data_IF_348961887381
#
_entry.id   IF_348961887381
#
_cell.length_a   1.000
_cell.length_b   1.000
_cell.length_c   1.000
_cell.angle_alpha   90.00
_cell.angle_beta   90.00
_cell.angle_gamma   90.00
#
_symmetry.space_group_name_H-M   'P 1'
#
loop_
_entity.id
_entity.type
_entity.pdbx_description
1 polymer ?
#
# COMPACT_ATOMS: atom_id res chain seq x y z
N UNK A 1 26.83 9.00 16.16
CA UNK A 1 26.14 8.37 17.41
C UNK A 1 24.88 8.20 17.93
N UNK A 2 24.78 9.52 18.63
CA UNK A 2 23.03 10.08 19.41
C UNK A 2 21.94 10.12 17.61
N UNK A 3 22.81 10.76 17.17
CA UNK A 3 21.50 10.66 15.99
C UNK A 3 21.27 9.93 15.00
N UNK A 4 21.92 8.70 14.96
CA UNK A 4 22.02 7.69 13.77
C UNK A 4 21.08 7.12 15.14
N UNK A 5 21.29 6.90 16.32
CA UNK A 5 20.25 6.01 16.96
C UNK A 5 18.87 6.53 16.85
N UNK A 6 18.65 7.77 16.86
CA UNK A 6 17.64 8.49 16.85
C UNK A 6 16.67 8.40 15.91
N UNK A 7 17.48 8.24 14.19
CA UNK A 7 16.96 8.11 13.40
C UNK A 7 16.77 6.68 13.09
N UNK A 8 17.22 5.59 13.90
CA UNK A 8 16.97 4.46 13.68
C UNK A 8 15.80 4.30 14.40
N UNK A 9 15.14 4.58 15.68
CA UNK A 9 14.34 4.26 16.30
C UNK A 9 13.08 4.91 15.77
N UNK A 10 13.61 6.45 14.71
CA UNK A 10 12.48 6.98 14.38
C UNK A 10 11.96 5.67 12.93
N UNK A 11 13.25 5.17 12.02
CA UNK A 11 12.44 4.33 11.05
C UNK A 11 11.97 3.02 11.69
N UNK A 12 12.08 2.72 12.99
CA UNK A 12 11.44 1.40 13.34
C UNK A 12 10.00 1.44 13.87
N UNK A 13 9.93 2.88 14.35
CA UNK A 13 8.37 3.19 15.01
C UNK A 13 7.69 3.54 13.66
N UNK A 14 7.98 4.37 12.25
CA UNK A 14 7.44 4.28 10.86
C UNK A 14 6.89 2.62 10.30
N UNK A 15 7.82 1.96 10.45
CA UNK A 15 7.75 0.62 9.75
C UNK A 15 6.63 -0.52 11.28
N UNK A 16 6.67 0.03 12.17
CA UNK A 16 5.72 -0.73 12.84
C UNK A 16 4.37 -0.09 12.72
N UNK A 17 4.44 1.15 12.77
CA UNK A 17 2.85 2.11 12.62
C UNK A 17 2.32 1.48 11.25
N UNK A 18 3.32 1.00 10.18
CA UNK A 18 2.60 0.79 8.48
C UNK A 18 2.42 -0.59 9.10
N UNK A 19 2.97 -1.88 9.65
CA UNK A 19 2.77 -2.77 9.60
C UNK A 19 1.44 -3.03 10.46
N UNK A 20 0.54 -2.09 11.26
CA UNK A 20 -0.31 -2.31 12.66
C UNK A 20 -1.12 -1.51 11.24
N UNK A 21 -1.10 -0.33 10.20
CA UNK A 21 -2.01 -0.08 9.44
C UNK A 21 -2.02 -1.15 8.37
N UNK A 22 -1.24 -1.75 7.82
CA UNK A 22 -1.69 -2.74 6.91
C UNK A 22 -2.56 -3.97 7.50
N UNK A 23 -2.04 -4.04 8.35
CA UNK A 23 -3.11 -5.67 9.08
C UNK A 23 -4.57 -5.02 9.23
N UNK A 24 -4.50 -3.60 9.80
CA UNK A 24 -5.72 -3.50 10.21
C UNK A 24 -6.83 -3.45 8.68
N UNK A 25 -5.68 -2.59 7.55
CA UNK A 25 -6.59 -2.18 6.11
C UNK A 25 -6.73 -3.61 5.40
N UNK A 26 -6.19 -4.43 5.95
CA UNK A 26 -5.92 -6.32 5.20
C UNK A 26 -7.40 -6.80 5.57
N UNK A 27 -7.58 -6.83 7.36
CA UNK A 27 -8.84 -7.86 7.87
C UNK A 27 -10.11 -7.40 7.61
N UNK A 28 -10.28 -5.45 7.26
CA UNK A 28 -10.80 -4.78 6.74
C UNK A 28 -11.64 -5.20 5.11
N UNK A 29 -10.36 -5.23 4.07
CA UNK A 29 -10.81 -5.59 2.92
C UNK A 29 -11.35 -6.97 2.77
N UNK A 30 -10.65 -8.20 4.08
CA UNK A 30 -11.12 -9.09 3.42
C UNK A 30 -12.70 -9.42 3.68
N UNK A 31 -13.58 -8.30 4.84
CA UNK A 31 -15.04 -8.37 5.30
C UNK A 31 -15.60 -7.81 3.96
N UNK A 32 -14.79 -7.03 3.26
CA UNK A 32 -15.27 -6.41 1.59
C UNK A 32 -16.18 -7.47 1.30
N UNK A 33 -15.52 -8.60 1.25
CA UNK A 33 -16.38 -9.80 0.15
C UNK A 33 -17.57 -10.22 0.73
N UNK A 34 -18.07 -10.51 2.20
CA UNK A 34 -18.52 -10.94 2.96
C UNK A 34 -20.01 -9.98 2.64
N UNK A 35 -19.91 -8.69 2.66
CA UNK A 35 -20.86 -7.81 3.05
C UNK A 35 -21.79 -7.38 1.88
N UNK A 36 -22.71 -7.52 2.02
CA UNK A 36 -23.92 -6.93 1.17
C UNK A 36 -23.32 -5.56 0.67
N UNK A 37 -24.07 -4.90 -0.50
CA UNK A 37 -23.29 -3.82 -1.07
C UNK A 37 -23.78 -2.59 -0.45
N UNK A 38 -24.47 -2.32 0.04
CA UNK A 38 -24.36 -1.19 1.37
C UNK A 38 -23.80 -1.29 2.39
N UNK A 39 -23.19 -2.01 3.13
CA UNK A 39 -22.42 -2.50 4.38
C UNK A 39 -20.72 -2.33 3.59
N UNK A 40 -20.69 -2.65 2.34
CA UNK A 40 -19.79 -2.86 1.77
C UNK A 40 -18.67 -1.58 1.74
N UNK A 41 -19.45 -0.46 1.70
CA UNK A 41 -18.90 0.74 1.40
C UNK A 41 -18.17 1.36 2.76
N UNK A 42 -19.01 0.82 3.52
CA UNK A 42 -18.42 1.04 5.43
C UNK A 42 -17.06 0.64 5.83
N UNK A 43 -17.13 -0.87 5.41
CA UNK A 43 -15.57 -1.55 5.30
C UNK A 43 -14.79 -0.71 4.38
N UNK A 44 -14.80 -0.73 3.45
CA UNK A 44 -13.78 -0.05 2.05
C UNK A 44 -13.67 1.35 2.38
N UNK A 45 -13.63 1.68 2.66
CA UNK A 45 -13.38 3.27 2.90
C UNK A 45 -11.91 3.15 4.25
N UNK A 46 -12.56 2.97 5.37
CA UNK A 46 -11.10 2.57 6.32
C UNK A 46 -10.20 1.72 5.92
N UNK A 47 -10.91 0.34 5.32
CA UNK A 47 -9.54 -0.62 4.33
C UNK A 47 -8.74 0.51 3.36
N UNK A 48 -9.25 1.12 2.71
CA UNK A 48 -8.33 2.11 1.64
C UNK A 48 -7.45 2.94 2.39
N UNK A 49 -8.00 3.58 3.00
CA UNK A 49 -7.54 4.60 4.15
C UNK A 49 -6.35 3.78 5.16
N UNK A 50 -6.56 2.95 5.58
CA UNK A 50 -5.42 2.07 6.04
C UNK A 50 -4.25 2.03 5.00
N UNK A 51 -4.59 1.24 3.66
CA UNK A 51 -3.58 0.84 2.86
C UNK A 51 -2.85 2.11 2.29
N UNK A 52 -3.50 3.33 2.42
CA UNK A 52 -2.95 4.28 1.44
C UNK A 52 -1.49 5.10 2.61
N UNK A 53 -2.11 4.79 3.46
CA UNK A 53 -1.48 5.53 4.67
C UNK A 53 -0.48 4.57 5.47
N UNK A 54 -0.62 2.95 5.14
CA UNK A 54 0.78 1.58 5.40
C UNK A 54 1.80 1.90 4.84
N UNK A 55 1.42 2.71 3.12
CA UNK A 55 2.60 2.46 2.00
C UNK A 55 2.68 3.90 2.17
N UNK A 56 2.89 4.76 2.34
CA UNK A 56 3.07 5.90 3.03
C UNK A 56 4.34 5.70 3.88
N UNK A 57 3.76 5.67 5.36
CA UNK A 57 4.43 5.24 6.43
C UNK A 57 5.55 4.02 6.41
N UNK A 58 5.49 3.36 5.47
CA UNK A 58 6.49 1.99 4.93
C UNK A 58 7.68 3.03 4.27
N UNK A 59 7.30 3.42 3.24
CA UNK A 59 8.25 4.36 2.24
C UNK A 59 9.18 5.11 2.75
N UNK A 60 8.31 6.06 4.09
CA UNK A 60 9.07 6.69 4.50
C UNK A 60 9.97 6.11 5.61
N UNK A 61 9.64 4.52 6.17
CA UNK A 61 10.76 4.03 6.89
C UNK A 61 11.91 3.95 5.85
N UNK A 62 11.97 3.31 5.00
CA UNK A 62 12.63 3.17 3.55
C UNK A 62 13.41 4.06 3.75
N UNK A 63 13.00 5.19 3.50
CA UNK A 63 13.42 6.59 3.50
C UNK A 63 14.87 6.72 4.34
N UNK A 64 14.36 6.39 5.87
CA UNK A 64 14.96 6.69 7.12
C UNK A 64 16.05 5.53 7.23
N UNK A 65 15.79 4.90 6.68
CA UNK A 65 16.52 3.29 7.11
C UNK A 65 17.73 3.75 5.87
N UNK A 66 17.30 4.28 4.43
CA UNK A 66 18.97 4.90 3.56
C UNK A 66 19.38 5.64 3.97
N UNK A 67 19.57 6.34 5.07
CA UNK A 67 20.00 7.49 5.88
C UNK A 67 19.48 8.96 5.41
N UNK A 68 18.46 8.94 5.00
CA UNK A 68 18.07 10.04 4.53
C UNK A 68 16.54 10.71 5.44
N UNK A 69 16.57 11.83 5.94
CA UNK A 69 15.43 11.65 6.60
C UNK A 69 14.27 11.53 5.86
N UNK A 70 13.48 11.30 6.58
CA UNK A 70 11.62 11.03 6.59
C UNK A 70 10.77 12.20 5.69
N UNK A 71 10.92 11.45 4.89
CA UNK A 71 10.12 12.52 3.61
C UNK A 71 8.52 13.37 3.68
N UNK A 72 8.64 14.64 3.82
CA UNK A 72 7.59 15.17 3.81
C UNK A 72 6.96 15.04 3.19
N UNK A 73 6.75 14.28 1.98
CA UNK A 73 5.90 13.89 0.79
C UNK A 73 4.60 13.44 0.90
N UNK A 74 3.39 12.96 0.69
CA UNK A 74 2.48 12.51 0.97
C UNK A 74 2.21 11.47 -0.23
N UNK A 75 2.19 12.24 -1.41
CA UNK A 75 2.01 11.57 -2.55
C UNK A 75 3.25 10.19 -3.03
N UNK A 76 1.83 9.08 -3.14
CA UNK A 76 2.93 7.83 -2.98
C UNK A 76 3.30 7.59 -3.99
N UNK A 77 3.92 8.35 -5.31
CA UNK A 77 4.24 7.92 -6.51
C UNK A 77 5.58 9.09 -6.42
N UNK A 78 5.71 10.43 -6.08
CA UNK A 78 6.33 11.14 -6.11
C UNK A 78 7.35 10.86 -4.62
N UNK A 79 6.71 9.88 -3.60
CA UNK A 79 7.86 9.27 -1.91
C UNK A 79 8.18 8.22 -2.38
N UNK A 80 7.91 7.43 -3.92
CA UNK A 80 9.05 6.32 -4.04
C UNK A 80 9.92 6.69 -5.27
N UNK A 81 9.66 7.50 -6.23
CA UNK A 81 10.70 7.95 -6.81
C UNK A 81 11.51 8.38 -6.31
N UNK A 82 11.43 9.29 -5.31
CA UNK A 82 12.36 9.70 -4.66
C UNK A 82 13.55 8.18 -3.69
N UNK A 83 13.68 7.36 -3.23
CA UNK A 83 14.28 6.12 -3.48
C UNK A 83 15.25 5.93 -4.00
N UNK A 84 16.82 5.63 -3.41
CA UNK A 84 17.47 5.22 -4.51
C UNK A 84 16.73 4.53 -5.53
N UNK A 85 17.78 4.46 -7.26
CA UNK A 85 17.40 3.59 -7.75
C UNK A 85 17.50 2.38 -7.74
N UNK A 86 18.83 1.91 -7.64
CA UNK A 86 18.38 0.38 -7.08
C UNK A 86 17.64 -0.39 -6.27
N UNK A 87 16.83 0.67 -5.11
CA UNK A 87 15.78 0.18 -4.18
C UNK A 87 14.42 -0.20 -5.30
N UNK A 88 14.07 1.25 -5.82
CA UNK A 88 13.06 1.23 -7.19
C UNK A 88 12.90 -0.15 -7.62
N UNK A 89 13.79 -0.12 -8.61
CA UNK A 89 14.34 -1.90 -9.05
C UNK A 89 14.47 -2.90 -8.46
N UNK A 90 14.51 -2.75 -7.16
CA UNK A 90 14.54 -4.02 -6.60
C UNK A 90 12.82 -4.17 -5.98
N UNK A 91 12.22 -3.26 -5.73
CA UNK A 91 11.24 -3.02 -5.34
C UNK A 91 10.00 -3.49 -6.77
N UNK A 92 10.48 -3.21 -7.37
CA UNK A 92 9.62 -3.05 -9.02
C UNK A 92 9.58 -5.12 -9.55
N UNK A 93 11.15 -5.45 -9.11
CA UNK A 93 10.94 -6.84 -9.47
C UNK A 93 10.39 -7.89 -8.54
N UNK A 94 9.91 -7.80 -6.93
CA UNK A 94 9.41 -8.19 -6.42
C UNK A 94 8.49 -8.07 -6.46
N UNK A 95 8.08 -7.15 -6.48
CA UNK A 95 6.20 -6.71 -6.35
C UNK A 95 6.04 -7.01 -8.10
N UNK A 96 6.59 -7.06 -8.86
CA UNK A 96 5.94 -8.01 -10.33
C UNK A 96 6.03 -9.37 -9.89
N UNK A 97 7.54 -10.37 -9.64
CA UNK A 97 7.42 -12.02 -9.01
C UNK A 97 5.98 -12.34 -7.88
N UNK A 98 5.95 -10.92 -7.06
CA UNK A 98 4.67 -11.47 -5.88
C UNK A 98 3.63 -11.03 -6.76
N UNK A 99 2.77 -10.41 -8.19
CA UNK A 99 1.98 -10.50 -8.90
C UNK A 99 1.79 -11.48 -9.51
N UNK A 100 3.05 -11.99 -9.95
CA UNK A 100 2.94 -13.10 -11.22
C UNK A 100 2.60 -14.35 -10.16
N UNK A 101 3.39 -14.78 -9.21
CA UNK A 101 3.11 -15.79 -7.82
C UNK A 101 1.67 -15.80 -7.21
N UNK A 102 0.95 -14.92 -6.94
CA UNK A 102 -0.38 -14.70 -6.52
C UNK A 102 -1.63 -14.79 -8.01
N UNK A 103 -1.03 -14.44 -9.14
CA UNK A 103 -2.00 -14.95 -10.46
C UNK A 103 -2.92 -13.44 -10.28
N UNK A 104 -2.55 -12.42 -9.42
CA UNK A 104 -3.43 -11.23 -9.63
C UNK A 104 -3.73 -10.45 -10.99
N UNK A 105 -4.87 -11.05 -11.48
CA UNK A 105 -5.09 -10.31 -12.72
C UNK A 105 -5.24 -8.48 -13.11
N UNK A 106 -5.07 -8.17 -14.19
CA UNK A 106 -5.56 -6.66 -14.22
C UNK A 106 -6.85 -6.35 -13.75
N UNK A 107 -6.52 -5.75 -13.28
CA UNK A 107 -8.07 -4.81 -13.16
C UNK A 107 -8.68 -4.19 -14.26
N UNK A 108 -9.65 -5.19 -15.23
CA UNK A 108 -10.21 -4.19 -16.49
C UNK A 108 -11.54 -3.66 -15.77
N UNK A 109 -11.52 -2.40 -15.66
CA UNK A 109 -12.68 -1.58 -15.01
C UNK A 109 -13.11 -0.70 -16.30
N UNK A 110 -14.12 -1.42 -17.30
CA UNK A 110 -14.70 -1.08 -18.04
C UNK A 110 -14.26 -0.59 -19.49
N UNK A 111 -15.52 0.24 -20.44
CA UNK A 111 -15.27 -0.02 -21.83
C UNK A 111 -14.05 1.38 -22.49
N UNK A 112 -14.09 3.05 -21.71
CA UNK A 112 -14.03 3.82 -22.23
C UNK A 112 -12.44 4.23 -21.78
N UNK A 113 -11.77 3.57 -21.70
CA UNK A 113 -10.21 3.66 -21.38
C UNK A 113 -9.58 3.29 -20.14
N UNK A 114 -9.30 2.29 -19.85
CA UNK A 114 -8.30 2.11 -18.57
C UNK A 114 -6.89 1.90 -19.28
N UNK A 115 -5.91 2.55 -18.18
CA UNK A 115 -4.35 2.45 -18.04
C UNK A 115 -4.85 0.88 -17.38
N UNK A 116 -3.81 -0.60 -18.03
CA UNK A 116 -3.79 -1.40 -17.64
C UNK A 116 -2.81 -1.34 -16.06
N UNK A 117 -2.83 -1.62 -14.86
CA UNK A 117 -2.17 -1.73 -13.27
C UNK A 117 -1.28 -2.99 -13.51
N UNK A 118 -0.46 -2.85 -14.20
CA UNK A 118 0.82 -3.60 -15.07
C UNK A 118 2.35 -3.36 -13.83
N UNK A 119 2.37 -2.20 -13.44
CA UNK A 119 3.34 -2.25 -12.46
C UNK A 119 3.22 -1.19 -11.31
N UNK A 120 4.29 -0.62 -10.72
CA UNK A 120 4.24 0.09 -9.13
C UNK A 120 3.83 1.58 -9.69
N UNK A 121 4.37 1.81 -10.84
CA UNK A 121 4.20 3.26 -11.18
C UNK A 121 2.27 3.53 -11.61
N UNK A 122 2.07 2.74 -12.32
CA UNK A 122 1.04 2.46 -12.78
C UNK A 122 -0.30 2.25 -11.47
N UNK A 123 0.23 1.41 -10.69
CA UNK A 123 -0.26 1.61 -9.01
C UNK A 123 -0.09 2.77 -8.12
N UNK A 124 0.38 3.27 -8.04
CA UNK A 124 0.61 4.65 -7.38
C UNK A 124 0.53 5.80 -7.48
N UNK A 125 0.56 6.18 -8.90
CA UNK A 125 -0.26 7.16 -9.73
C UNK A 125 -2.03 7.25 -9.28
N UNK A 126 -2.67 5.57 -9.66
CA UNK A 126 -3.96 5.53 -9.54
C UNK A 126 -4.44 5.99 -8.14
N UNK A 127 -3.49 5.31 -7.01
CA UNK A 127 -3.68 5.56 -5.63
C UNK A 127 -2.62 6.99 -4.58
N UNK A 128 -2.12 7.72 -5.85
CA UNK A 128 -1.66 8.72 -4.87
C UNK A 128 -2.32 9.50 -3.78
N UNK A 129 -3.58 10.07 -4.47
CA UNK A 129 -4.22 10.97 -3.41
C UNK A 129 -4.86 9.87 -2.65
N UNK A 130 -5.39 8.67 -2.73
CA UNK A 130 -6.36 7.91 -1.77
C UNK A 130 -7.04 8.21 -0.53
N UNK A 131 -5.69 8.48 0.49
CA UNK A 131 -6.17 8.85 1.48
C UNK A 131 -6.61 9.36 1.15
N UNK A 132 -6.84 11.16 0.61
CA UNK A 132 -7.72 12.22 1.09
C UNK A 132 -9.29 11.73 0.39
N UNK A 133 -8.98 11.27 -0.91
CA UNK A 133 -9.76 10.76 -1.66
C UNK A 133 -10.96 10.37 -0.85
N UNK A 134 -10.48 8.99 0.20
CA UNK A 134 -11.70 8.29 0.52
C UNK A 134 -11.88 8.81 1.96
N UNK A 135 -11.21 9.84 2.78
CA UNK A 135 -11.19 10.42 3.65
C UNK A 135 -12.91 11.38 3.53
N UNK A 136 -12.73 11.83 2.14
CA UNK A 136 -13.73 13.03 1.90
C UNK A 136 -15.15 12.46 0.99
N UNK A 137 -14.87 10.78 0.58
CA UNK A 137 -15.39 10.40 0.25
C UNK A 137 -17.35 10.63 0.30
N UNK A 138 -17.84 11.05 1.20
CA UNK A 138 -18.93 11.54 1.80
C UNK A 138 -19.16 13.35 1.35
N UNK A 139 -18.14 13.89 0.85
CA UNK A 139 -18.60 15.22 0.35
C UNK A 139 -18.77 15.16 -1.38
N UNK A 140 -18.79 14.34 -1.31
CA UNK A 140 -18.46 14.07 -3.48
C UNK A 140 -20.27 14.13 -3.47
N UNK A 141 -20.74 15.32 -3.76
CA UNK A 141 -21.88 15.56 -4.83
C UNK A 141 -22.21 14.44 -5.64
N UNK A 142 -22.95 13.87 -5.78
CA UNK A 142 -23.47 13.06 -7.03
C UNK A 142 -22.84 13.33 -8.52
N UNK A 143 -21.54 13.19 -8.81
CA UNK A 143 -20.88 13.05 -10.09
C UNK A 143 -20.66 11.94 -10.73
N UNK A 144 -20.78 11.98 -11.75
CA UNK A 144 -20.22 10.46 -12.33
C UNK A 144 -18.91 9.64 -12.51
N UNK A 145 -18.26 10.03 -11.22
CA UNK A 145 -17.22 9.33 -10.63
C UNK A 145 -17.27 8.13 -10.16
N UNK A 146 -16.83 7.30 -10.59
CA UNK A 146 -16.45 5.82 -9.97
C UNK A 146 -15.39 5.78 -9.41
N UNK A 147 -15.33 5.64 -7.87
CA UNK A 147 -14.01 5.01 -6.89
C UNK A 147 -13.98 3.69 -7.25
N UNK A 148 -12.02 3.27 -7.01
CA UNK A 148 -11.85 2.12 -6.94
C UNK A 148 -10.73 2.02 -6.44
N UNK A 149 -10.46 1.16 -5.92
CA UNK A 149 -9.15 0.72 -4.93
C UNK A 149 -9.10 -0.90 -5.27
N UNK A 150 -7.37 -0.60 -5.50
CA UNK A 150 -6.75 -1.97 -5.51
C UNK A 150 -6.48 -2.62 -4.26
N UNK A 151 -7.16 -3.49 -3.92
CA UNK A 151 -6.61 -4.07 -2.57
C UNK A 151 -5.52 -4.63 -2.83
N UNK A 152 -6.22 -5.99 -3.53
CA UNK A 152 -4.80 -6.98 -4.18
C UNK A 152 -3.09 -6.45 -4.29
N UNK A 153 -3.01 -5.43 -4.95
CA UNK A 153 -1.92 -4.64 -5.43
C UNK A 153 -1.69 -3.86 -4.39
N UNK A 154 -2.23 -2.95 -4.04
CA UNK A 154 -1.59 -2.83 -2.46
C UNK A 154 -1.26 -3.35 -1.70
N UNK A 155 -1.89 -4.53 -1.26
CA UNK A 155 -1.41 -5.65 -0.39
C UNK A 155 -0.18 -6.44 -0.72
N UNK A 156 -0.07 -6.47 -1.68
CA UNK A 156 1.09 -7.28 -2.45
C UNK A 156 2.31 -5.91 -2.40
N UNK A 157 1.89 -4.59 -2.85
CA UNK A 157 2.84 -4.23 -2.41
C UNK A 157 3.44 -3.34 -0.61
N UNK A 158 2.69 -3.72 0.26
CA UNK A 158 2.82 -3.61 1.40
C UNK A 158 3.70 -4.70 2.13
N UNK A 159 3.58 -6.19 1.66
CA UNK A 159 4.18 -7.12 2.00
C UNK A 159 6.02 -6.48 1.40
N UNK A 160 5.66 -6.58 0.31
CA UNK A 160 7.28 -6.30 -0.77
C UNK A 160 7.85 -4.90 0.32
N UNK A 161 7.34 -4.10 0.70
CA UNK A 161 8.07 -3.37 1.66
C UNK A 161 8.05 -3.43 3.09
N UNK A 162 7.39 -4.17 3.83
CA UNK A 162 7.34 -4.55 4.79
C UNK A 162 8.52 -5.66 5.39
N UNK A 163 8.55 -6.77 3.77
CA UNK A 163 9.69 -7.84 3.95
C UNK A 163 11.22 -7.35 4.09
N UNK A 164 11.32 -5.99 3.27
CA UNK A 164 12.59 -5.59 3.00
C UNK A 164 12.76 -4.58 4.39
N UNK A 165 11.39 -3.58 4.85
CA UNK A 165 12.19 -2.59 6.42
C UNK A 165 12.08 -4.34 7.13
N UNK A 166 11.70 -5.32 7.32
CA UNK A 166 12.34 -6.19 7.91
C UNK A 166 13.45 -6.65 8.16
N UNK A 167 13.90 -6.97 6.86
CA UNK A 167 15.45 -7.29 6.68
C UNK A 167 16.59 -6.53 6.70
N UNK A 168 16.36 -5.47 7.17
CA UNK A 168 16.83 -3.89 7.40
C UNK A 168 17.25 -4.29 8.85
N UNK A 169 16.17 -4.34 9.60
CA UNK A 169 16.39 -4.53 11.11
C UNK A 169 17.03 -5.54 11.61
N UNK A 170 17.09 -6.41 10.78
CA UNK A 170 18.16 -7.61 11.44
C UNK A 170 17.32 -8.43 12.09
N UNK A 171 16.18 -8.96 10.94
CA UNK A 171 14.74 -9.95 11.41
C UNK A 171 14.44 -10.45 12.72
N UNK A 172 14.18 -8.65 13.02
CA UNK A 172 12.62 -8.28 13.76
C UNK A 172 11.50 -8.47 12.84
N UNK A 173 10.88 -9.83 12.55
CA UNK A 173 9.95 -10.14 11.69
C UNK A 173 8.94 -9.54 12.70
N UNK A 174 8.15 -8.53 11.94
CA UNK A 174 7.33 -8.25 12.31
C UNK A 174 6.18 -9.29 11.54
N UNK A 175 5.00 -10.00 12.90
CA UNK A 175 4.02 -10.99 12.20
C UNK A 175 2.87 -10.56 11.60
N UNK A 176 3.91 -10.85 10.22
CA UNK A 176 2.26 -10.23 9.24
C UNK A 176 1.65 -11.93 9.43
N UNK A 177 0.27 -11.17 9.64
CA UNK A 177 -0.87 -12.71 9.31
C UNK A 177 -0.91 -12.62 8.20
N UNK A 178 -0.67 -14.49 7.89
CA UNK A 178 -0.55 -14.80 6.18
C UNK A 178 -2.54 -15.21 6.17
N UNK A 179 -2.17 -14.87 5.38
CA UNK A 179 -3.29 -14.85 4.13
C UNK A 179 -4.07 -16.30 4.15
N UNK A 180 -5.26 -16.42 4.39
CA UNK A 180 -5.99 -17.27 3.81
C UNK A 180 -5.72 -17.09 1.89
N UNK A 181 -5.60 -18.17 1.39
CA UNK A 181 -4.75 -18.19 -0.30
C UNK A 181 -6.01 -16.87 -0.83
N UNK A 182 -5.40 -15.83 -1.67
CA UNK A 182 -5.77 -15.01 -2.29
C UNK A 182 -7.31 -15.09 -2.59
N UNK A 183 -8.28 -14.61 -2.32
CA UNK A 183 -10.06 -15.27 -2.52
C UNK A 183 -9.98 -14.37 -4.25
N UNK A 184 -10.03 -15.32 -5.16
CA UNK A 184 -10.55 -15.19 -6.23
C UNK A 184 -11.25 -13.62 -6.46
N UNK A 185 -10.85 -12.80 -7.06
CA UNK A 185 -11.26 -10.92 -7.06
C UNK A 185 -12.61 -10.74 -8.06
N UNK A 186 -12.69 -11.81 -8.74
CA UNK A 186 -14.17 -11.56 -10.21
C UNK A 186 -14.72 -11.05 -9.34
N UNK A 187 -15.46 -9.92 -9.51
CA UNK A 187 -16.55 -9.30 -9.25
C UNK A 187 -16.99 -9.33 -10.60
#
# INVERSE_FOLDING_TARGET
>A
MKQEKQKMNSAHMLAANANEFHQVGYGLAARIKSALVTKGFEVMVPAAVNFSLASELYLKAVHTMTGRPAAEIHKLWELFRTLPEFLRIQFENKYKEAIDANQIKPLEILPNGNAQIDNIETLLLKHNDSFVQWRYVHEIKKTNHTYSFDFPRMHIFCQVLNEHTCSLMGNRQFKVATLPPSPDYSI
#
